data_IF_002436322851
#
_entry.id   IF_002436322851
#
_cell.length_a   1.000
_cell.length_b   1.000
_cell.length_c   1.000
_cell.angle_alpha   90.00
_cell.angle_beta   90.00
_cell.angle_gamma   90.00
#
_symmetry.space_group_name_H-M   'P 1'
#
loop_
_entity.id
_entity.type
_entity.pdbx_description
1 polymer ?
#
# COMPACT_ATOMS: atom_id res chain seq x y z
N UNK A 1 4.26 37.18 0.58
CA UNK A 1 4.74 37.86 -0.14
C UNK A 1 4.57 37.15 -1.37
N UNK A 2 4.34 35.71 -1.11
CA UNK A 2 4.29 34.28 -2.43
C UNK A 2 3.07 34.12 -2.68
N UNK A 3 2.01 34.12 -1.56
CA UNK A 3 0.34 34.24 -2.33
C UNK A 3 0.15 35.20 -3.06
N UNK A 4 0.72 36.37 -3.60
CA UNK A 4 0.14 37.30 -4.24
C UNK A 4 0.29 37.20 -5.53
N UNK A 5 1.58 36.40 -6.04
CA UNK A 5 2.47 36.97 -7.53
C UNK A 5 2.48 35.60 -8.50
N UNK A 6 1.75 34.97 -8.35
CA UNK A 6 1.50 34.04 -9.26
C UNK A 6 2.52 32.84 -9.14
N UNK A 7 3.36 32.54 -8.50
CA UNK A 7 4.36 31.43 -8.84
C UNK A 7 4.15 30.52 -8.18
N UNK A 8 3.23 29.66 -8.00
CA UNK A 8 3.00 28.63 -7.48
C UNK A 8 3.63 27.00 -7.00
N UNK A 9 4.97 27.29 -8.19
CA UNK A 9 5.74 26.40 -7.81
C UNK A 9 6.86 26.87 -6.33
N UNK A 10 7.11 28.01 -6.40
CA UNK A 10 7.97 28.52 -5.28
C UNK A 10 7.24 28.49 -3.98
N UNK A 11 6.00 28.63 -4.10
CA UNK A 11 5.04 28.62 -2.44
C UNK A 11 5.22 26.86 -2.11
N UNK A 12 4.96 26.09 -3.33
CA UNK A 12 5.15 24.49 -2.80
C UNK A 12 6.35 24.12 -2.35
N UNK A 13 7.30 24.67 -3.33
CA UNK A 13 9.00 24.50 -2.63
C UNK A 13 9.09 24.89 -1.06
N UNK A 14 8.50 26.44 -1.37
CA UNK A 14 8.77 27.07 0.75
C UNK A 14 7.83 25.80 0.99
N UNK A 15 6.43 25.55 1.23
CA UNK A 15 6.11 25.09 2.23
C UNK A 15 6.20 23.65 2.15
N UNK A 16 6.89 22.93 1.62
CA UNK A 16 7.47 21.68 1.29
C UNK A 16 8.74 21.69 2.57
N UNK A 17 10.11 22.92 2.25
CA UNK A 17 11.01 23.20 3.14
C UNK A 17 10.67 23.19 4.79
N UNK A 18 9.44 24.12 4.63
CA UNK A 18 8.97 23.76 5.90
C UNK A 18 8.32 23.22 7.02
N UNK A 19 7.67 21.99 5.91
CA UNK A 19 6.82 21.03 6.52
C UNK A 19 8.02 19.94 6.73
N UNK A 20 9.14 19.42 6.09
CA UNK A 20 10.64 19.08 6.09
C UNK A 20 10.95 19.67 7.69
N UNK A 21 11.56 20.75 8.11
CA UNK A 21 12.11 21.40 8.82
C UNK A 21 10.75 21.31 10.21
N UNK A 22 9.43 21.17 10.08
CA UNK A 22 8.75 21.34 11.20
C UNK A 22 8.62 19.56 11.59
N UNK A 23 8.76 18.26 10.98
CA UNK A 23 8.66 17.33 11.03
C UNK A 23 10.07 17.40 11.74
N UNK A 24 11.09 17.56 11.49
CA UNK A 24 12.57 17.49 12.45
C UNK A 24 12.15 17.98 13.52
N UNK A 25 11.64 19.08 13.51
CA UNK A 25 11.61 20.08 15.12
C UNK A 25 10.04 19.13 15.99
N UNK A 26 9.65 18.27 15.37
CA UNK A 26 8.35 17.45 16.04
C UNK A 26 7.49 18.49 16.22
N UNK A 27 7.33 19.65 15.08
CA UNK A 27 6.10 20.39 15.53
C UNK A 27 4.91 19.87 14.41
N UNK A 28 4.26 18.90 15.43
CA UNK A 28 3.39 18.10 14.12
C UNK A 28 2.28 19.45 13.62
N UNK A 29 1.96 19.85 14.74
CA UNK A 29 0.81 21.03 14.04
C UNK A 29 0.86 22.26 12.66
N UNK A 30 2.48 22.71 12.88
CA UNK A 30 2.89 23.25 11.62
C UNK A 30 2.80 22.24 10.59
N UNK A 31 3.45 21.22 10.51
CA UNK A 31 4.17 19.98 9.57
C UNK A 31 2.36 19.56 8.50
N UNK A 32 1.78 19.84 9.45
CA UNK A 32 0.42 19.00 9.09
C UNK A 32 -0.36 20.55 8.20
N UNK A 33 -0.54 21.30 8.61
CA UNK A 33 -0.84 22.53 8.26
C UNK A 33 -0.53 23.25 6.63
N UNK A 34 1.48 22.84 6.57
CA UNK A 34 1.95 22.86 5.46
C UNK A 34 1.69 21.79 4.83
N UNK A 35 1.65 20.51 4.97
CA UNK A 35 1.41 19.58 3.94
C UNK A 35 -0.12 19.24 3.53
N UNK A 36 -1.20 19.65 4.23
CA UNK A 36 -2.25 20.23 4.00
C UNK A 36 -2.37 21.23 2.98
N UNK A 37 -1.97 22.27 2.74
CA UNK A 37 -1.76 23.41 1.69
C UNK A 37 -1.09 22.97 0.55
N UNK A 38 -0.43 22.22 0.84
CA UNK A 38 0.60 21.52 -0.71
C UNK A 38 -0.60 20.65 -1.25
N UNK A 39 -1.46 20.03 -0.39
CA UNK A 39 -2.40 19.34 -1.17
C UNK A 39 -3.56 19.89 -1.74
N UNK A 40 -4.22 20.89 -0.93
CA UNK A 40 -4.82 21.94 -1.68
C UNK A 40 -4.41 22.55 -2.73
N UNK A 41 -3.41 23.06 -3.18
CA UNK A 41 -2.37 23.57 -3.99
C UNK A 41 -2.50 22.89 -5.69
N UNK A 42 -1.88 21.48 -5.11
CA UNK A 42 -1.47 20.16 -6.14
C UNK A 42 -3.09 19.71 -6.33
N UNK A 43 -3.75 19.36 -5.67
CA UNK A 43 -5.04 18.46 -5.84
C UNK A 43 -6.17 19.36 -7.26
N UNK A 44 -5.99 20.88 -7.30
CA UNK A 44 -7.23 21.61 -7.77
C UNK A 44 -6.30 22.01 -10.10
N UNK A 45 -5.13 20.92 -9.50
CA UNK A 45 -4.21 21.21 -10.72
C UNK A 45 -3.89 19.89 -11.38
N UNK A 46 -3.82 18.71 -11.15
CA UNK A 46 -3.60 17.51 -11.23
C UNK A 46 -1.82 17.37 -11.56
N UNK A 47 -1.65 18.06 -10.32
CA UNK A 47 -0.30 18.27 -10.15
C UNK A 47 0.15 16.24 -9.19
N UNK A 48 1.27 16.16 -9.92
CA UNK A 48 1.45 14.59 -9.02
C UNK A 48 2.78 14.26 -8.16
N UNK A 49 3.50 15.36 -8.29
CA UNK A 49 4.87 14.82 -7.55
C UNK A 49 4.57 15.30 -6.15
N UNK A 50 4.20 16.82 -5.76
CA UNK A 50 4.03 17.24 -4.95
C UNK A 50 2.76 16.63 -4.30
N UNK A 51 1.69 16.21 -4.76
CA UNK A 51 0.64 15.74 -4.16
C UNK A 51 0.93 14.19 -3.73
N UNK A 52 1.96 13.68 -3.75
CA UNK A 52 2.00 12.33 -3.55
C UNK A 52 2.88 12.21 -2.34
N UNK A 53 3.93 13.70 -2.20
CA UNK A 53 4.69 14.08 -1.14
C UNK A 53 3.92 14.52 0.08
N UNK A 54 2.46 15.41 0.04
CA UNK A 54 2.13 15.81 0.51
C UNK A 54 0.96 14.60 1.57
N UNK A 55 0.08 13.42 0.48
CA UNK A 55 -0.16 12.92 1.11
C UNK A 55 0.75 11.60 2.04
N UNK A 56 1.80 11.11 1.46
CA UNK A 56 2.76 10.51 2.29
C UNK A 56 3.04 11.17 3.35
N UNK A 57 3.32 12.64 4.04
CA UNK A 57 3.92 13.14 4.79
C UNK A 57 2.68 13.49 6.02
N UNK A 58 1.14 13.60 5.20
CA UNK A 58 0.33 13.83 6.58
C UNK A 58 -0.24 11.82 6.50
N UNK A 59 0.21 11.40 5.84
CA UNK A 59 0.31 9.61 6.16
C UNK A 59 0.98 9.27 7.63
N UNK A 60 2.11 9.90 7.40
CA UNK A 60 3.63 9.87 8.05
C UNK A 60 2.99 10.75 9.35
N UNK A 61 2.41 11.55 9.45
CA UNK A 61 1.86 12.16 11.01
C UNK A 61 0.32 11.68 11.42
N UNK A 62 -0.34 11.09 10.38
CA UNK A 62 -1.03 9.94 11.12
C UNK A 62 -1.08 9.02 11.49
N UNK A 63 0.23 8.14 11.07
CA UNK A 63 0.80 7.45 11.58
C UNK A 63 1.09 7.62 13.05
N UNK A 64 2.10 8.57 13.11
CA UNK A 64 3.02 8.98 14.59
C UNK A 64 1.96 9.48 15.39
N UNK A 65 0.62 9.35 15.18
CA UNK A 65 -0.79 9.79 16.03
C UNK A 65 -1.14 8.64 16.56
N UNK A 66 -0.43 7.62 16.09
CA UNK A 66 -1.63 6.12 16.08
C UNK A 66 -3.02 5.91 15.38
N UNK A 67 -3.27 6.78 14.18
CA UNK A 67 -3.90 7.00 13.31
C UNK A 67 -3.73 6.08 12.07
N UNK A 68 -3.82 4.56 12.45
CA UNK A 68 -3.33 3.79 11.16
C UNK A 68 -4.63 3.29 10.30
N UNK A 69 -5.54 3.92 10.89
CA UNK A 69 -7.01 3.59 9.55
C UNK A 69 -6.73 5.02 8.51
N UNK A 70 -6.46 6.24 9.20
CA UNK A 70 -6.44 7.61 8.07
C UNK A 70 -4.84 7.66 8.00
N UNK A 71 -3.81 6.98 8.33
CA UNK A 71 -2.40 6.58 7.60
C UNK A 71 -2.05 6.30 6.27
N UNK A 72 -2.96 4.83 6.07
CA UNK A 72 -3.22 3.92 5.49
C UNK A 72 -4.16 4.55 4.10
N UNK A 73 -5.41 5.20 4.26
CA UNK A 73 -5.72 5.81 3.22
C UNK A 73 -5.13 6.50 2.94
N UNK A 74 -4.45 8.11 3.57
CA UNK A 74 -3.70 8.97 2.88
C UNK A 74 -2.88 8.15 1.48
N UNK A 75 -1.85 7.40 2.45
CA UNK A 75 -0.73 6.68 1.67
C UNK A 75 -1.40 5.56 0.22
N UNK A 76 -2.12 5.10 0.81
CA UNK A 76 -3.32 4.27 -0.23
C UNK A 76 -3.13 5.41 -1.91
N UNK A 77 -4.01 6.56 -1.31
CA UNK A 77 -4.19 7.62 -2.35
C UNK A 77 -2.81 8.12 -2.77
N UNK A 78 -1.84 8.25 -2.24
CA UNK A 78 -0.76 8.37 -2.67
C UNK A 78 -0.22 7.46 -3.55
N UNK A 79 0.13 6.09 -3.04
CA UNK A 79 0.45 4.86 -4.37
C UNK A 79 -0.26 4.68 -5.74
N UNK A 80 -1.61 5.08 -5.10
CA UNK A 80 -2.58 4.70 -6.68
C UNK A 80 -2.10 5.82 -7.73
N UNK A 81 -1.88 7.19 -7.21
CA UNK A 81 -1.20 8.12 -8.14
C UNK A 81 0.33 7.64 -8.71
N UNK A 82 0.88 7.74 -8.10
CA UNK A 82 2.92 7.88 -7.77
C UNK A 82 2.54 6.58 -8.75
N UNK A 83 1.77 5.40 -8.84
CA UNK A 83 1.81 4.38 -9.89
C UNK A 83 1.35 4.40 -11.41
N UNK A 84 -0.18 5.69 -11.39
CA UNK A 84 -0.22 5.67 -12.64
C UNK A 84 0.83 6.99 -13.07
N UNK A 85 1.69 7.29 -12.94
CA UNK A 85 2.93 8.49 -13.52
C UNK A 85 3.96 7.25 -13.58
N UNK A 86 4.31 6.13 -13.11
CA UNK A 86 5.41 6.12 -12.68
C UNK A 86 6.71 6.29 -11.80
N UNK A 87 6.12 7.43 -10.47
CA UNK A 87 6.55 8.03 -9.69
C UNK A 87 6.83 7.29 -8.76
N UNK A 88 8.31 6.17 -8.80
CA UNK A 88 9.03 5.60 -7.87
C UNK A 88 9.32 5.62 -6.80
N UNK A 89 9.67 6.90 -6.42
CA UNK A 89 10.08 7.99 -5.37
C UNK A 89 9.16 7.69 -4.74
N UNK A 90 8.12 8.73 -5.05
CA UNK A 90 6.71 8.76 -4.33
C UNK A 90 5.89 7.60 -4.13
N UNK A 91 5.91 6.31 -4.64
CA UNK A 91 5.65 4.70 -4.68
C UNK A 91 6.32 4.68 -3.35
N UNK A 92 7.79 4.64 -3.20
CA UNK A 92 8.94 4.08 -2.07
C UNK A 92 8.23 4.84 -0.89
N UNK A 93 7.90 5.69 -0.68
CA UNK A 93 7.82 6.38 0.38
C UNK A 93 6.21 6.14 1.16
N UNK A 94 5.10 6.09 0.10
CA UNK A 94 3.88 5.35 0.84
C UNK A 94 4.64 4.13 0.99
N UNK A 95 4.95 2.86 0.47
CA UNK A 95 5.04 1.94 0.86
C UNK A 95 5.50 1.69 2.36
N UNK A 96 6.51 2.07 2.38
CA UNK A 96 7.43 2.49 3.64
C UNK A 96 6.53 2.62 4.75
N UNK A 97 5.49 3.39 4.86
CA UNK A 97 4.28 4.09 6.02
C UNK A 97 3.40 2.64 5.56
N UNK A 98 3.06 1.90 4.63
CA UNK A 98 2.13 0.94 4.75
C UNK A 98 2.99 -0.35 5.35
N UNK A 99 4.42 -0.53 5.30
CA UNK A 99 5.05 -1.38 5.68
C UNK A 99 4.92 -1.01 7.29
N UNK A 100 4.91 -0.04 7.85
CA UNK A 100 4.87 0.19 9.50
C UNK A 100 3.42 -0.18 10.02
N UNK A 101 2.39 0.12 9.51
CA UNK A 101 0.76 -0.13 9.71
C UNK A 101 0.66 -1.44 9.51
N UNK A 102 1.52 -2.08 8.80
CA UNK A 102 1.43 -3.74 8.84
C UNK A 102 1.76 -4.35 10.13
N UNK A 103 3.01 -4.00 10.50
CA UNK A 103 3.62 -4.72 11.69
C UNK A 103 2.76 -3.91 13.02
N UNK A 104 2.27 -3.10 13.01
CA UNK A 104 1.32 -2.38 14.13
C UNK A 104 -0.18 -2.99 13.82
N UNK A 105 -0.74 -3.34 12.63
CA UNK A 105 -1.52 -4.51 12.83
C UNK A 105 -1.60 -5.95 12.64
N UNK A 106 -0.84 -6.16 13.10
CA UNK A 106 0.05 -7.67 13.25
C UNK A 106 -0.08 -8.16 12.05
N UNK A 107 0.67 -7.79 11.13
CA UNK A 107 0.93 -8.52 9.83
C UNK A 107 2.83 -8.51 9.53
N UNK A 108 3.02 -8.83 10.36
CA UNK A 108 4.95 -8.79 9.99
C UNK A 108 5.26 -9.54 9.18
N UNK A 109 4.79 -10.26 8.50
CA UNK A 109 5.53 -10.97 7.42
C UNK A 109 4.99 -9.81 5.91
N UNK A 110 4.06 -9.48 5.89
CA UNK A 110 3.73 -8.46 4.90
C UNK A 110 4.41 -7.47 4.76
N UNK A 111 4.89 -6.70 6.13
CA UNK A 111 5.96 -5.85 6.53
C UNK A 111 6.69 -6.27 6.00
N UNK A 112 7.45 -7.34 5.89
CA UNK A 112 8.90 -7.66 5.27
C UNK A 112 8.93 -7.97 4.14
N UNK A 113 7.94 -8.34 3.11
CA UNK A 113 7.68 -8.37 1.56
C UNK A 113 7.94 -6.93 1.23
N UNK A 114 6.99 -6.02 2.23
CA UNK A 114 6.81 -4.62 1.82
C UNK A 114 8.72 -3.96 1.36
N UNK A 115 8.86 -4.09 2.76
CA UNK A 115 10.42 -3.50 3.13
C UNK A 115 11.39 -4.48 1.75
N UNK A 116 11.17 -5.79 1.66
CA UNK A 116 12.17 -6.32 0.19
C UNK A 116 11.37 -5.43 -1.04
N UNK A 117 10.67 -5.43 -1.42
CA UNK A 117 9.89 -4.44 -2.63
C UNK A 117 10.48 -3.05 -2.48
N UNK A 118 10.20 -2.43 -1.19
CA UNK A 118 10.93 -0.79 -1.26
C UNK A 118 12.33 -1.03 -1.41
N UNK A 119 13.08 -2.04 -0.81
CA UNK A 119 14.87 -2.08 -1.68
C UNK A 119 15.37 -2.18 -2.86
N UNK A 120 14.01 -2.75 -3.93
CA UNK A 120 14.49 -3.18 -5.12
C UNK A 120 13.94 -1.84 -5.89
N UNK A 121 12.75 -0.66 -5.48
CA UNK A 121 12.96 0.47 -6.31
C UNK A 121 13.56 1.70 -5.61
N UNK A 122 14.41 1.24 -4.65
CA UNK A 122 15.34 2.32 -4.21
C UNK A 122 16.76 1.98 -4.48
N UNK A 123 17.32 0.90 -5.27
CA UNK A 123 18.76 0.72 -5.46
C UNK A 123 18.86 1.50 -6.57
N UNK A 124 17.85 1.89 -8.11
CA UNK A 124 18.95 2.73 -8.91
C UNK A 124 18.12 3.93 -8.57
N UNK A 125 17.93 4.57 -7.76
CA UNK A 125 17.39 6.32 -7.50
C UNK A 125 18.20 6.85 -6.46
N UNK A 126 18.82 6.17 -5.86
CA UNK A 126 19.08 7.18 -4.43
C UNK A 126 18.16 6.95 -2.97
N UNK A 127 18.10 6.73 -2.16
CA UNK A 127 17.06 6.83 -1.17
C UNK A 127 16.20 7.60 -0.58
N UNK A 128 15.06 7.31 -0.26
CA UNK A 128 14.49 8.33 -0.14
C UNK A 128 14.95 8.59 1.88
N UNK A 129 15.80 8.42 2.13
CA UNK A 129 16.70 8.92 3.22
C UNK A 129 17.12 9.77 3.22
N UNK A 130 17.57 10.09 1.54
CA UNK A 130 18.49 11.70 1.90
C UNK A 130 17.13 12.66 1.99
N UNK A 131 15.87 12.54 1.82
CA UNK A 131 15.26 13.44 1.69
C UNK A 131 14.20 13.38 3.44
N UNK A 132 13.89 12.40 3.75
CA UNK A 132 13.99 11.99 5.21
C UNK A 132 14.77 11.21 6.12
N UNK A 133 15.74 12.10 6.81
CA UNK A 133 16.93 11.76 7.65
C UNK A 133 16.13 10.33 8.50
N UNK A 134 15.02 10.63 9.61
CA UNK A 134 14.01 9.61 10.29
C UNK A 134 13.55 8.78 9.96
N UNK A 135 13.26 8.82 8.69
CA UNK A 135 12.60 7.29 7.85
C UNK A 135 13.30 6.25 7.80
N UNK A 136 14.89 6.33 8.16
CA UNK A 136 15.87 5.22 7.76
C UNK A 136 15.69 4.82 9.28
N UNK A 137 16.10 5.76 10.50
CA UNK A 137 15.52 4.91 11.63
C UNK A 137 14.49 4.59 11.76
N UNK A 138 13.19 5.05 11.64
CA UNK A 138 12.01 4.30 11.73
C UNK A 138 12.05 2.96 11.16
N UNK A 139 12.39 3.02 9.71
CA UNK A 139 12.16 1.22 8.69
C UNK A 139 13.46 0.44 9.42
N UNK A 140 14.81 0.65 10.21
CA UNK A 140 15.26 0.19 11.14
C UNK A 140 14.31 -0.81 12.73
N UNK A 141 13.78 0.11 13.23
CA UNK A 141 12.82 0.09 13.80
C UNK A 141 11.64 -1.26 13.60
N UNK A 142 11.24 -0.73 12.54
CA UNK A 142 10.04 -1.55 12.22
C UNK A 142 10.95 -2.93 11.42
N UNK A 143 11.88 -2.94 10.76
CA UNK A 143 12.73 -4.41 10.62
C UNK A 143 12.74 -5.09 12.09
N UNK A 144 13.29 -4.15 13.01
CA UNK A 144 13.55 -5.49 14.07
C UNK A 144 12.64 -6.30 14.70
N UNK A 145 11.23 -5.00 14.96
CA UNK A 145 9.83 -5.40 15.04
C UNK A 145 9.76 -6.69 13.96
N UNK A 146 9.63 -6.41 13.16
CA UNK A 146 9.23 -7.69 12.15
C UNK A 146 9.92 -8.84 12.59
N UNK A 147 11.49 -8.64 12.57
CA UNK A 147 12.49 -10.07 12.67
C UNK A 147 11.78 -10.64 14.30
N UNK A 148 11.54 -9.63 14.65
CA UNK A 148 11.26 -10.39 16.51
C UNK A 148 9.63 -10.85 16.31
N UNK A 149 8.85 -10.79 15.92
CA UNK A 149 7.55 -11.23 15.20
C UNK A 149 7.44 -12.17 14.87
N UNK A 150 8.37 -12.95 13.28
CA UNK A 150 8.10 -13.78 12.84
C UNK A 150 9.67 -14.96 12.49
N UNK A 151 10.94 -14.18 13.00
CA UNK A 151 11.78 -14.91 13.29
C UNK A 151 12.74 -14.56 12.07
N UNK A 152 14.07 -14.36 12.07
CA UNK A 152 14.72 -13.66 10.88
C UNK A 152 14.59 -14.70 9.53
N UNK A 153 14.53 -16.31 10.05
CA UNK A 153 14.55 -16.96 8.62
C UNK A 153 13.13 -16.49 7.80
N UNK A 154 12.38 -16.39 8.43
CA UNK A 154 10.91 -16.07 7.80
C UNK A 154 10.82 -14.44 7.21
N UNK A 155 11.58 -14.07 8.12
CA UNK A 155 11.40 -12.38 7.71
C UNK A 155 11.91 -12.45 6.15
N UNK A 156 13.54 -13.32 6.02
CA UNK A 156 14.36 -13.63 4.87
C UNK A 156 13.94 -13.40 3.93
N UNK A 157 12.57 -14.53 4.31
CA UNK A 157 11.86 -15.58 2.95
C UNK A 157 10.99 -14.18 2.62
N UNK A 158 10.21 -13.74 3.29
CA UNK A 158 9.30 -12.73 2.77
C UNK A 158 10.11 -11.30 2.16
N UNK A 159 11.40 -10.67 2.71
CA UNK A 159 11.56 -9.81 1.95
C UNK A 159 12.77 -10.12 0.49
N UNK A 160 13.16 -11.49 0.62
CA UNK A 160 13.55 -11.81 -0.48
C UNK A 160 12.43 -11.90 -2.02
N UNK A 161 11.09 -12.50 -1.43
CA UNK A 161 9.98 -12.41 -2.30
C UNK A 161 10.00 -10.89 -3.04
N UNK A 162 9.74 -9.83 -1.84
CA UNK A 162 9.50 -8.68 -2.42
C UNK A 162 10.53 -8.12 -2.95
N UNK A 163 11.91 -8.60 -2.59
CA UNK A 163 12.86 -8.02 -3.62
C UNK A 163 13.10 -8.29 -4.96
N UNK A 164 12.36 -9.58 -5.45
CA UNK A 164 12.03 -10.38 -6.62
C UNK A 164 11.08 -9.17 -7.10
N UNK A 165 10.42 -8.73 -6.84
CA UNK A 165 8.73 -7.64 -7.49
C UNK A 165 9.15 -7.06 -8.48
N UNK A 166 8.52 -6.72 -9.62
CA UNK A 166 8.58 -5.45 -10.03
C UNK A 166 7.91 -4.23 -9.95
N UNK A 167 8.27 -3.21 -10.23
CA UNK A 167 7.46 -1.73 -9.70
C UNK A 167 5.98 -1.96 -9.69
N UNK A 168 5.13 -2.54 -10.75
CA UNK A 168 3.65 -2.73 -10.67
C UNK A 168 3.49 -3.70 -9.45
N UNK A 169 3.81 -4.92 -9.40
CA UNK A 169 3.80 -5.71 -8.67
C UNK A 169 3.65 -5.61 -7.42
N UNK A 170 4.74 -4.77 -6.79
CA UNK A 170 4.76 -4.47 -5.32
C UNK A 170 4.22 -3.53 -5.15
N UNK A 171 3.43 -2.44 -5.99
CA UNK A 171 2.06 -1.35 -5.82
C UNK A 171 0.90 -2.13 -5.56
N UNK A 172 0.84 -3.41 -6.54
CA UNK A 172 -0.76 -4.18 -6.67
C UNK A 172 -0.15 -4.79 -5.48
N UNK A 173 0.78 -5.28 -4.85
CA UNK A 173 0.65 -5.74 -3.48
C UNK A 173 0.58 -4.82 -2.22
N UNK A 174 1.45 -3.77 -2.14
CA UNK A 174 1.04 -2.94 -1.37
C UNK A 174 -0.17 -2.49 -1.32
N UNK A 175 -1.04 -2.13 -2.30
CA UNK A 175 -2.38 -1.99 -2.59
C UNK A 175 -3.42 -3.00 -2.03
N UNK A 176 -3.26 -4.12 -1.44
CA UNK A 176 -3.94 -5.03 -1.28
C UNK A 176 -4.49 -5.64 -2.42
N UNK A 177 -3.99 -5.39 -3.77
CA UNK A 177 -4.63 -5.88 -4.80
C UNK A 177 -4.44 -6.86 -4.83
N UNK A 178 -3.17 -7.75 -4.80
CA UNK A 178 -2.71 -8.99 -4.82
C UNK A 178 -2.88 -9.82 -3.74
N UNK A 179 -4.13 -10.08 -3.37
CA UNK A 179 -4.65 -11.12 -2.10
C UNK A 179 -3.49 -11.19 -1.44
N UNK A 180 -3.99 -11.19 0.28
CA UNK A 180 -2.63 -11.60 1.19
C UNK A 180 -2.57 -12.74 0.90
N UNK A 181 -0.96 -13.47 0.83
CA UNK A 181 -1.00 -14.95 1.06
C UNK A 181 -0.42 -14.97 2.90
N UNK A 182 -1.99 -14.86 3.61
CA UNK A 182 -2.42 -15.63 4.70
C UNK A 182 -1.36 -17.04 5.33
N UNK A 183 -0.31 -16.80 5.24
CA UNK A 183 0.16 -17.85 5.99
C UNK A 183 -0.22 -18.12 7.48
N UNK A 184 -1.28 -18.11 8.29
CA UNK A 184 -1.36 -18.35 9.33
C UNK A 184 -3.46 -18.72 9.64
N UNK A 185 -2.91 -19.67 8.50
CA UNK A 185 -4.34 -21.06 9.21
C UNK A 185 -3.88 -22.08 9.22
N UNK A 186 -4.10 -22.63 10.56
CA UNK A 186 -4.07 -24.13 11.05
C UNK A 186 -5.70 -24.25 10.16
N UNK A 187 -5.47 -25.66 9.93
CA UNK A 187 -6.93 -26.33 9.25
C UNK A 187 -8.09 -26.22 10.06
N UNK A 188 -9.08 -24.90 9.99
CA UNK A 188 -10.00 -24.73 10.29
C UNK A 188 -11.02 -23.94 8.98
N UNK A 189 -12.54 -23.80 9.15
CA UNK A 189 -13.18 -24.33 8.03
C UNK A 189 -12.91 -22.94 7.08
N UNK A 190 -12.53 -22.94 5.85
CA UNK A 190 -11.79 -21.96 4.70
C UNK A 190 -12.43 -20.98 4.55
N UNK A 191 -12.54 -19.76 5.23
CA UNK A 191 -13.57 -18.52 4.83
C UNK A 191 -12.68 -17.39 3.84
N UNK A 192 -13.60 -17.06 3.40
CA UNK A 192 -12.78 -16.10 1.98
C UNK A 192 -13.15 -15.00 2.85
N UNK A 193 -12.06 -13.85 2.27
CA UNK A 193 -12.69 -12.60 2.75
C UNK A 193 -13.63 -11.77 1.98
N UNK A 194 -14.45 -10.96 2.36
CA UNK A 194 -15.60 -10.03 1.62
C UNK A 194 -15.24 -9.88 0.40
N UNK A 195 -13.64 -9.58 0.37
CA UNK A 195 -13.36 -9.19 -1.55
C UNK A 195 -13.22 -10.42 -2.13
N UNK A 196 -12.53 -11.32 -1.69
CA UNK A 196 -12.48 -12.74 -2.15
C UNK A 196 -13.73 -13.25 -2.58
N UNK A 197 -14.74 -13.74 -1.55
CA UNK A 197 -16.25 -13.73 -2.03
C UNK A 197 -17.08 -12.80 -2.61
N UNK A 198 -17.02 -11.86 -3.03
CA UNK A 198 -17.68 -11.12 -4.14
C UNK A 198 -16.92 -11.47 -5.11
N UNK A 199 -15.51 -12.09 -5.79
CA UNK A 199 -15.07 -12.16 -6.67
C UNK A 199 -15.65 -13.27 -6.71
N UNK A 200 -15.55 -14.90 -6.05
CA UNK A 200 -16.00 -15.86 -6.36
C UNK A 200 -17.30 -15.99 -6.84
N UNK A 201 -18.25 -14.92 -6.10
CA UNK A 201 -19.76 -14.96 -6.87
C UNK A 201 -20.17 -14.54 -7.80
N UNK A 202 -18.80 -13.14 -8.37
CA UNK A 202 -18.97 -13.26 -9.74
C UNK A 202 -18.40 -13.93 -10.64
N UNK A 203 -17.59 -14.94 -10.14
CA UNK A 203 -16.97 -15.84 -10.79
C UNK A 203 -18.15 -16.89 -11.23
N UNK A 204 -18.65 -17.29 -9.92
CA UNK A 204 -19.37 -18.21 -10.29
C UNK A 204 -20.82 -17.42 -11.31
N UNK A 205 -21.20 -16.37 -11.28
CA UNK A 205 -21.93 -15.84 -12.46
C UNK A 205 -21.13 -15.89 -14.09
N UNK A 206 -20.17 -16.58 -13.97
CA UNK A 206 -19.49 -16.84 -15.35
C UNK A 206 -18.86 -15.26 -15.76
N UNK A 207 -18.40 -14.47 -14.89
CA UNK A 207 -17.41 -13.19 -15.53
C UNK A 207 -16.19 -13.42 -15.87
N UNK A 208 -15.77 -13.01 -16.72
CA UNK A 208 -14.29 -13.06 -16.81
C UNK A 208 -13.66 -12.01 -15.79
N UNK A 209 -12.20 -12.05 -15.84
CA UNK A 209 -11.50 -10.85 -15.11
C UNK A 209 -11.41 -9.47 -15.56
N UNK A 210 -11.75 -9.40 -16.59
CA UNK A 210 -12.13 -8.41 -17.41
C UNK A 210 -13.26 -7.44 -17.02
N UNK A 211 -14.68 -8.40 -17.35
CA UNK A 211 -15.87 -7.89 -16.52
C UNK A 211 -15.68 -7.93 -14.86
N UNK A 212 -15.25 -8.72 -14.45
CA UNK A 212 -14.95 -8.58 -12.66
C UNK A 212 -14.16 -7.43 -12.90
N UNK A 213 -13.17 -7.06 -13.00
CA UNK A 213 -12.47 -5.71 -12.72
C UNK A 213 -13.44 -4.62 -13.41
N UNK A 214 -14.28 -4.24 -14.14
CA UNK A 214 -15.24 -3.41 -14.78
C UNK A 214 -16.44 -3.20 -13.33
N UNK A 215 -16.59 -4.53 -12.83
CA UNK A 215 -17.89 -4.25 -11.81
C UNK A 215 -17.40 -3.89 -10.30
N UNK A 216 -16.35 -3.86 -10.05
CA UNK A 216 -15.83 -4.11 -8.81
C UNK A 216 -14.39 -2.80 -8.53
N UNK A 217 -14.61 -2.41 -10.13
CA UNK A 217 -13.96 -0.97 -10.35
C UNK A 217 -12.39 -1.36 -9.88
N UNK A 218 -11.88 -2.33 -10.64
CA UNK A 218 -10.29 -2.94 -10.31
C UNK A 218 -9.89 -3.09 -11.44
N UNK A 219 -8.35 -3.12 -11.73
CA UNK A 219 -7.43 -3.73 -12.99
C UNK A 219 -8.12 -5.22 -13.55
N UNK A 220 -7.67 -5.57 -14.42
CA UNK A 220 -7.97 -6.95 -15.05
C UNK A 220 -7.27 -7.88 -14.59
N UNK A 221 -5.46 -7.09 -14.21
CA UNK A 221 -4.80 -7.80 -13.22
C UNK A 221 -4.52 -8.12 -11.55
N UNK A 222 -5.51 -7.25 -11.46
CA UNK A 222 -6.18 -7.13 -10.34
C UNK A 222 -7.31 -8.39 -9.64
N UNK A 223 -8.34 -8.61 -10.75
CA UNK A 223 -9.13 -9.29 -10.80
C UNK A 223 -8.77 -10.72 -10.73
N UNK A 224 -7.49 -10.92 -11.83
CA UNK A 224 -6.75 -12.22 -11.60
C UNK A 224 -5.92 -12.57 -10.42
N UNK A 225 -5.16 -12.25 -10.08
CA UNK A 225 -4.76 -11.98 -8.85
C UNK A 225 -5.85 -12.90 -7.95
N UNK A 226 -6.80 -11.57 -7.57
CA UNK A 226 -7.76 -12.65 -6.64
C UNK A 226 -8.18 -13.86 -7.14
N UNK A 227 -8.59 -14.14 -8.24
CA UNK A 227 -9.03 -15.61 -9.13
C UNK A 227 -8.07 -16.24 -8.54
N UNK A 228 -6.77 -16.05 -8.73
CA UNK A 228 -5.64 -17.19 -8.44
C UNK A 228 -5.04 -17.40 -7.05
N UNK A 229 -5.56 -16.19 -5.79
CA UNK A 229 -5.48 -16.51 -4.67
C UNK A 229 -6.33 -17.39 -4.08
N UNK A 230 -7.89 -17.30 -4.58
CA UNK A 230 -9.30 -18.31 -4.04
C UNK A 230 -8.83 -19.58 -4.17
N UNK A 231 -7.82 -19.42 -5.63
CA UNK A 231 -7.85 -20.95 -6.42
C UNK A 231 -6.71 -21.62 -5.19
N UNK A 232 -5.88 -21.13 -4.68
CA UNK A 232 -4.59 -21.21 -4.03
C UNK A 232 -5.56 -21.60 -2.50
N UNK A 233 -6.09 -20.94 -2.04
CA UNK A 233 -6.66 -20.46 -0.49
C UNK A 233 -7.95 -21.88 -0.66
N UNK A 234 -8.79 -22.28 -1.34
CA UNK A 234 -9.66 -23.45 -1.76
C UNK A 234 -8.62 -24.55 -1.90
N UNK A 235 -7.67 -24.76 -2.30
CA UNK A 235 -7.06 -26.04 -3.03
C UNK A 235 -7.61 -26.24 -4.04
N UNK A 236 -7.81 -25.30 -5.11
CA UNK A 236 -8.60 -25.56 -6.32
C UNK A 236 -7.48 -25.43 -7.48
N UNK A 237 -7.57 -26.06 -8.86
CA UNK A 237 -6.52 -25.87 -9.59
C UNK A 237 -7.48 -25.23 -11.16
N UNK A 238 -8.35 -24.84 -10.62
CA UNK A 238 -9.48 -24.55 -11.80
C UNK A 238 -10.37 -23.26 -11.73
N UNK A 239 -10.72 -22.24 -12.12
CA UNK A 239 -11.80 -21.20 -11.85
C UNK A 239 -13.51 -21.83 -12.03
N UNK A 240 -13.27 -23.02 -12.79
CA UNK A 240 -14.81 -23.55 -12.95
C UNK A 240 -15.28 -24.27 -11.31
N UNK A 241 -13.79 -24.71 -10.69
CA UNK A 241 -14.06 -24.99 -8.82
C UNK A 241 -14.45 -24.41 -8.02
N UNK A 242 -14.31 -22.97 -8.32
CA UNK A 242 -14.51 -21.63 -7.78
C UNK A 242 -16.19 -21.92 -8.11
N UNK A 243 -16.67 -21.46 -9.15
CA UNK A 243 -18.07 -21.92 -9.46
C UNK A 243 -18.86 -22.29 -8.50
N UNK A 244 -18.22 -23.86 -8.76
CA UNK A 244 -19.16 -24.86 -7.75
C UNK A 244 -19.33 -25.07 -6.54
N UNK A 245 -17.93 -24.50 -5.69
CA UNK A 245 -18.00 -24.08 -4.25
C UNK A 245 -18.82 -23.02 -3.94
N UNK A 246 -18.99 -22.09 -4.93
CA UNK A 246 -20.32 -21.26 -4.51
C UNK A 246 -21.72 -21.28 -4.43
N UNK A 247 -21.84 -22.12 -5.41
CA UNK A 247 -22.93 -23.28 -5.42
C UNK A 247 -23.47 -23.37 -4.54
N UNK A 248 -22.52 -24.66 -3.86
CA UNK A 248 -22.32 -25.44 -2.75
C UNK A 248 -23.11 -25.09 -1.45
N UNK A 249 -22.40 -23.74 -1.40
CA UNK A 249 -22.67 -22.50 -0.27
C UNK A 249 -24.00 -22.24 -0.23
N UNK A 250 -24.12 -21.89 -1.45
CA UNK A 250 -25.43 -21.12 -1.45
C UNK A 250 -27.01 -22.19 -0.91
N UNK A 251 -26.68 -23.67 -1.27
CA UNK A 251 -27.24 -24.60 -1.24
C UNK A 251 -27.75 -25.22 0.10
N UNK A 252 -25.94 -25.08 1.00
CA UNK A 252 -26.47 -25.23 2.25
C UNK A 252 -26.70 -24.00 3.58
N UNK A 253 -27.51 -23.20 2.54
CA UNK A 253 -27.91 -21.62 3.80
C UNK A 253 -29.46 -21.29 3.82
N UNK A 254 -30.18 -22.16 2.82
CA UNK A 254 -31.02 -22.36 2.79
C UNK A 254 -32.39 -23.77 3.71
#
# INVERSE_FOLDING_TARGET
>A
MFRTDGNLLYLISSLLGLALASDADGNRTRSEVCWQEILALTEARGESVYRGWALWGLGLGAWQRGEHSRAKDLVTQGLHRARSVDDRVSAGVCMEVLSWVAVDGGAPRRAARLMGAIAALTRPVGSASINYPDVGVLHARFEQRARRAIGDRAFETEFRDGLGTRFEEAAAYALDEIGRPDTSAEPGPTTLSRREQQVAELVADGLTNKAIAGKLVISQRTAQGHVEHILSKLGFTSRSQIAAWVVEQTQGQS
#
